data_IF_025657811039
#
_entry.id   IF_025657811039
#
_cell.length_a   1.000
_cell.length_b   1.000
_cell.length_c   1.000
_cell.angle_alpha   90.00
_cell.angle_beta   90.00
_cell.angle_gamma   90.00
#
_symmetry.space_group_name_H-M   'P 1'
#
loop_
_entity.id
_entity.type
_entity.pdbx_description
1 polymer ?
#
# COMPACT_ATOMS: atom_id res chain seq x y z
N UNK A 1 11.84 2.24 12.12
CA UNK A 1 10.57 2.87 11.81
C UNK A 1 9.74 2.10 11.05
N UNK A 2 10.08 0.70 10.23
CA UNK A 2 9.00 0.36 9.34
C UNK A 2 8.06 -0.48 10.06
N UNK A 3 8.33 -0.71 10.91
CA UNK A 3 7.21 -2.49 11.69
C UNK A 3 6.55 -1.11 12.83
N UNK A 4 6.69 0.31 13.22
CA UNK A 4 5.65 1.13 14.12
C UNK A 4 5.59 2.35 13.27
N UNK A 5 6.27 3.11 12.65
CA UNK A 5 5.96 4.46 12.71
C UNK A 5 5.30 4.40 11.11
N UNK A 6 5.74 3.76 9.93
CA UNK A 6 4.76 3.78 8.70
C UNK A 6 3.77 3.22 8.97
N UNK A 7 3.03 2.01 9.25
CA UNK A 7 2.02 1.87 9.13
C UNK A 7 1.15 2.32 10.57
N UNK A 8 1.97 3.08 11.44
CA UNK A 8 0.81 4.23 12.58
C UNK A 8 0.64 5.23 11.48
N UNK A 9 1.20 5.90 10.85
CA UNK A 9 1.27 7.00 9.78
C UNK A 9 0.09 6.85 8.81
N UNK A 10 -0.08 5.78 8.22
CA UNK A 10 -0.97 5.11 7.14
C UNK A 10 -2.28 4.96 8.36
N UNK A 11 -2.05 4.72 8.86
CA UNK A 11 -3.55 4.28 10.08
C UNK A 11 -4.18 5.91 10.67
N UNK A 12 -3.27 6.77 11.14
CA UNK A 12 -3.70 8.17 11.03
C UNK A 12 -4.19 8.99 9.80
N UNK A 13 -3.60 8.48 9.12
CA UNK A 13 -4.25 9.47 7.39
C UNK A 13 -5.46 8.57 7.14
N UNK A 14 -5.65 7.17 7.17
CA UNK A 14 -6.90 5.98 6.97
C UNK A 14 -7.86 7.11 8.20
N UNK A 15 -7.78 7.06 9.25
CA UNK A 15 -8.51 7.69 10.32
C UNK A 15 -9.32 8.85 10.03
N UNK A 16 -7.99 9.67 9.75
CA UNK A 16 -8.34 11.34 9.44
C UNK A 16 -9.25 11.30 8.62
N UNK A 17 -9.27 10.53 7.30
CA UNK A 17 -9.83 11.16 6.11
C UNK A 17 -11.31 10.62 6.04
N UNK A 18 -11.47 9.33 7.33
CA UNK A 18 -12.99 9.23 7.71
C UNK A 18 -13.82 10.30 8.77
N UNK A 19 -12.80 10.18 9.83
CA UNK A 19 -13.79 10.85 11.13
C UNK A 19 -12.76 12.11 11.62
N UNK A 20 -11.94 12.77 10.85
CA UNK A 20 -11.36 14.06 10.43
C UNK A 20 -9.76 13.64 11.40
N UNK A 21 -9.40 14.62 12.34
CA UNK A 21 -8.35 15.43 13.30
C UNK A 21 -8.57 13.97 14.33
N UNK A 22 -9.89 13.50 14.64
CA UNK A 22 -10.43 12.74 15.83
C UNK A 22 -10.34 11.34 15.43
N UNK A 23 -10.59 11.27 14.10
CA UNK A 23 -10.41 10.11 13.66
C UNK A 23 -8.74 9.71 13.18
N UNK A 24 -8.46 10.26 13.31
CA UNK A 24 -6.64 9.98 12.61
C UNK A 24 -5.88 9.15 13.83
N UNK A 25 -6.60 10.31 15.08
CA UNK A 25 -6.12 9.82 16.51
C UNK A 25 -6.22 8.60 17.20
N UNK A 26 -7.50 8.04 16.88
CA UNK A 26 -8.35 6.88 16.96
C UNK A 26 -7.80 6.05 16.38
N UNK A 27 -7.44 5.64 14.93
CA UNK A 27 -7.46 5.26 14.03
C UNK A 27 -5.80 4.78 14.00
N UNK A 28 -5.04 5.59 14.66
CA UNK A 28 -3.73 5.47 15.25
C UNK A 28 -3.44 4.53 16.47
N UNK A 29 -4.47 4.60 17.12
CA UNK A 29 -4.45 3.84 18.28
C UNK A 29 -4.95 2.39 18.39
N UNK A 30 -5.92 1.86 17.21
CA UNK A 30 -6.19 1.17 16.38
C UNK A 30 -4.97 0.57 16.00
N UNK A 31 -4.74 1.22 14.99
CA UNK A 31 -3.69 0.67 14.19
C UNK A 31 -2.50 0.16 15.10
N UNK A 32 -2.44 0.72 16.22
CA UNK A 32 -1.12 -0.12 17.40
C UNK A 32 -1.64 -1.13 17.93
N UNK A 33 -2.50 -1.71 17.63
CA UNK A 33 -3.26 -2.72 18.00
C UNK A 33 -3.17 -3.94 17.16
N UNK A 34 -3.46 -3.51 16.11
CA UNK A 34 -2.48 -4.40 14.94
C UNK A 34 -1.18 -4.52 15.10
N UNK A 35 -0.61 -3.72 15.24
CA UNK A 35 0.91 -4.01 15.22
C UNK A 35 1.60 -4.75 16.13
N UNK A 36 1.02 -4.42 17.14
CA UNK A 36 1.66 -5.36 18.42
C UNK A 36 1.55 -7.34 18.08
N UNK A 37 0.37 -7.30 17.41
CA UNK A 37 -0.46 -8.61 17.11
C UNK A 37 0.54 -9.39 15.92
N UNK A 38 1.25 -8.58 15.43
CA UNK A 38 2.15 -9.13 14.43
C UNK A 38 3.79 -9.14 14.72
N UNK A 39 4.60 -10.34 14.19
CA UNK A 39 5.69 -9.58 13.99
C UNK A 39 6.18 -9.24 12.40
N UNK A 40 5.41 -8.86 12.00
CA UNK A 40 5.78 -8.40 10.68
C UNK A 40 4.76 -6.95 10.51
N UNK A 41 5.38 -5.82 9.70
CA UNK A 41 5.08 -4.76 9.57
C UNK A 41 3.85 -5.06 8.73
N UNK A 42 2.65 -4.31 9.43
CA UNK A 42 1.04 -4.96 8.75
C UNK A 42 1.13 -3.57 8.21
N UNK A 43 0.99 -3.02 7.11
CA UNK A 43 0.60 -2.23 6.17
C UNK A 43 -0.55 -2.36 5.80
N UNK A 44 -1.11 -3.48 5.55
CA UNK A 44 -2.34 -4.39 5.27
C UNK A 44 -3.35 -4.02 6.25
N UNK A 45 -3.19 -4.31 7.65
CA UNK A 45 -3.54 -4.11 8.69
C UNK A 45 -3.87 -2.53 9.14
N UNK A 46 -3.00 -1.52 9.17
CA UNK A 46 -3.16 -0.38 9.12
C UNK A 46 -3.89 0.32 7.87
N UNK A 47 -4.08 -0.29 6.75
CA UNK A 47 -4.98 0.55 5.77
C UNK A 47 -6.70 -0.49 6.30
N UNK A 48 -6.50 -1.13 7.23
CA UNK A 48 -8.50 -1.28 7.48
C UNK A 48 -8.85 -0.91 8.36
N UNK A 49 -7.94 -0.87 9.54
CA UNK A 49 -8.09 -0.67 11.10
C UNK A 49 -8.10 0.63 10.96
N UNK A 50 -7.21 1.69 10.42
CA UNK A 50 -6.91 3.04 10.27
C UNK A 50 -8.28 4.11 10.33
N UNK A 51 -9.52 3.42 8.37
CA UNK A 51 -10.31 3.91 8.57
C UNK A 51 -11.38 3.34 9.47
N UNK A 52 -11.74 2.63 9.87
CA UNK A 52 -12.25 1.68 11.00
C UNK A 52 -12.88 2.23 12.19
N UNK A 53 -11.62 2.62 12.62
CA UNK A 53 -10.92 3.39 14.05
C UNK A 53 -11.63 5.15 13.79
N UNK A 54 -11.36 5.40 12.59
CA UNK A 54 -11.64 6.49 12.14
C UNK A 54 -13.45 6.72 11.99
N UNK A 55 -14.05 5.68 11.11
CA UNK A 55 -15.55 5.66 11.07
C UNK A 55 -16.26 5.48 13.05
N UNK A 56 -15.55 4.25 13.23
CA UNK A 56 -16.43 4.42 15.12
C UNK A 56 -16.26 5.97 15.63
N UNK A 57 -15.66 6.36 15.80
CA UNK A 57 -15.25 7.77 16.35
C UNK A 57 -16.20 8.61 16.07
N UNK A 58 -16.47 9.21 14.48
CA UNK A 58 -17.47 9.73 13.65
C UNK A 58 -18.74 9.48 14.20
N UNK A 59 -18.87 8.07 14.01
CA UNK A 59 -20.20 7.68 14.98
C UNK A 59 -20.74 7.82 16.06
N UNK A 60 -19.90 7.91 17.34
CA UNK A 60 -20.11 8.29 18.48
C UNK A 60 -20.30 9.94 18.32
N UNK A 61 -19.20 10.21 17.85
CA UNK A 61 -19.43 12.21 17.99
C UNK A 61 -20.40 12.49 17.12
N UNK A 62 -21.28 12.00 16.55
CA UNK A 62 -22.83 12.00 15.54
C UNK A 62 -23.87 11.46 16.75
N UNK A 63 -23.16 10.83 17.81
CA UNK A 63 -24.77 10.62 18.75
C UNK A 63 -24.63 11.43 20.21
N UNK A 64 -23.29 11.94 20.27
CA UNK A 64 -23.15 12.90 21.34
C UNK A 64 -23.12 13.95 21.37
N UNK A 65 -23.54 14.64 19.58
CA UNK A 65 -23.33 15.57 19.78
C UNK A 65 -24.93 16.35 20.08
N UNK A 66 -24.36 18.15 20.58
CA UNK A 66 -25.79 18.91 21.12
C UNK A 66 -26.07 18.29 22.68
N UNK A 67 -25.44 17.03 23.17
CA UNK A 67 -25.81 16.80 24.06
C UNK A 67 -24.84 16.89 25.59
N UNK A 68 -23.69 17.46 25.17
CA UNK A 68 -22.55 18.10 26.25
C UNK A 68 -22.68 19.00 26.49
N UNK A 69 -22.30 20.09 27.81
CA UNK A 69 -22.09 21.01 28.01
C UNK A 69 -21.09 21.51 27.99
N UNK A 70 -21.11 22.65 27.24
CA UNK A 70 -20.25 23.82 27.28
C UNK A 70 -19.14 24.07 28.31
N UNK A 71 -17.58 23.49 27.59
CA UNK A 71 -16.58 23.46 28.73
C UNK A 71 -16.01 21.85 28.74
N UNK A 72 -17.11 21.06 28.55
CA UNK A 72 -16.60 19.65 28.89
C UNK A 72 -16.64 18.48 27.31
N UNK A 73 -16.61 19.61 26.53
CA UNK A 73 -16.44 18.89 24.91
C UNK A 73 -14.84 18.18 25.15
N UNK A 74 -13.86 18.80 25.63
CA UNK A 74 -12.75 18.69 25.53
C UNK A 74 -12.23 17.09 26.41
N UNK A 75 -12.74 17.43 27.61
CA UNK A 75 -13.03 16.26 28.83
C UNK A 75 -13.40 14.83 28.08
N UNK A 76 -14.70 15.30 27.24
CA UNK A 76 -15.64 13.97 26.84
C UNK A 76 -14.97 13.62 25.40
N UNK A 77 -14.61 14.36 24.43
CA UNK A 77 -13.70 13.63 23.18
C UNK A 77 -12.33 13.23 23.50
N UNK A 78 -11.51 13.74 24.48
CA UNK A 78 -10.24 12.85 24.67
C UNK A 78 -10.41 11.54 25.46
N UNK A 79 -11.60 11.59 26.44
CA UNK A 79 -11.85 10.20 27.30
C UNK A 79 -12.24 9.63 25.98
N UNK A 80 -13.44 9.78 25.35
CA UNK A 80 -14.25 8.72 24.39
C UNK A 80 -13.55 8.35 23.36
N UNK A 81 -12.51 9.23 22.51
CA UNK A 81 -11.35 8.78 21.97
C UNK A 81 -10.22 7.94 22.48
N UNK A 82 -10.15 7.94 23.68
CA UNK A 82 -9.11 6.91 24.34
C UNK A 82 -9.98 5.58 25.12
N UNK A 83 -11.37 5.56 25.50
CA UNK A 83 -12.12 4.35 25.78
C UNK A 83 -11.97 3.53 24.45
N UNK A 84 -12.79 4.19 23.53
CA UNK A 84 -13.18 3.74 21.87
C UNK A 84 -12.18 3.31 21.28
N UNK A 85 -10.63 4.30 21.31
CA UNK A 85 -9.57 3.31 20.54
C UNK A 85 -9.41 2.05 21.00
N UNK A 86 -8.94 2.24 22.97
CA UNK A 86 -8.55 0.96 23.42
C UNK A 86 -9.51 -0.26 22.99
N UNK A 87 -10.63 -0.09 23.45
CA UNK A 87 -11.37 -1.16 22.54
C UNK A 87 -11.58 -1.54 21.51
N UNK A 88 -11.50 -0.64 20.51
CA UNK A 88 -10.70 -1.29 18.69
C UNK A 88 -9.47 -1.65 18.42
N UNK A 89 -8.38 -1.30 19.26
CA UNK A 89 -7.45 -1.62 19.60
C UNK A 89 -7.21 -3.03 19.89
N UNK A 90 -7.88 -3.31 20.90
CA UNK A 90 -7.78 -4.82 21.91
C UNK A 90 -8.92 -5.76 20.53
N UNK A 91 -9.77 -5.31 20.08
CA UNK A 91 -10.88 -6.09 18.84
C UNK A 91 -9.51 -6.44 17.70
N UNK A 92 -9.21 -4.88 17.17
CA UNK A 92 -8.10 -5.07 16.14
C UNK A 92 -6.83 -6.01 16.09
N UNK A 93 -6.33 -6.32 17.46
CA UNK A 93 -5.50 -7.30 17.81
C UNK A 93 -5.96 -8.52 17.70
N UNK A 94 -6.82 -9.21 17.99
CA UNK A 94 -7.76 -10.41 18.05
C UNK A 94 -8.28 -10.66 16.84
N UNK A 95 -8.93 -9.70 15.70
CA UNK A 95 -9.45 -10.04 14.56
C UNK A 95 -8.14 -9.95 13.61
N UNK A 96 -8.06 -8.51 13.65
CA UNK A 96 -7.38 -8.21 12.14
C UNK A 96 -5.87 -8.65 11.90
N UNK A 97 -5.41 -8.74 13.48
CA UNK A 97 -3.72 -9.46 13.40
C UNK A 97 -3.71 -10.80 12.76
N UNK A 98 -4.74 -12.06 13.64
CA UNK A 98 -4.60 -13.01 12.92
C UNK A 98 -5.14 -13.96 11.47
N UNK A 99 -6.02 -12.68 10.86
CA UNK A 99 -6.55 -12.66 9.20
C UNK A 99 -6.06 -12.45 8.62
N UNK A 100 -4.73 -11.12 8.66
CA UNK A 100 -3.87 -10.68 8.51
C UNK A 100 -2.79 -11.87 8.39
N UNK A 101 -2.57 -12.55 9.19
CA UNK A 101 -1.67 -13.48 9.68
C UNK A 101 -1.59 -14.83 8.43
N UNK A 102 -3.24 -15.35 8.55
CA UNK A 102 -3.66 -16.45 8.10
C UNK A 102 -3.47 -16.55 6.85
N UNK A 103 -4.12 -15.06 6.17
CA UNK A 103 -3.66 -14.68 4.56
C UNK A 103 -2.57 -14.82 4.29
N UNK A 104 -1.75 -14.13 5.09
CA UNK A 104 -0.14 -14.56 4.72
C UNK A 104 0.63 -15.79 4.68
N UNK A 105 -0.08 -16.46 5.89
CA UNK A 105 0.32 -18.17 5.72
C UNK A 105 -0.18 -18.79 4.60
N UNK A 106 -1.51 -18.30 4.17
CA UNK A 106 -2.25 -19.37 2.86
C UNK A 106 -1.37 -19.18 1.86
N UNK A 107 -1.44 -17.65 1.54
CA UNK A 107 -0.43 -17.31 0.45
C UNK A 107 1.25 -18.14 0.17
N UNK A 108 1.89 -18.06 1.28
CA UNK A 108 2.99 -18.44 1.82
C UNK A 108 3.00 -20.16 1.24
N UNK A 109 1.96 -20.99 2.13
CA UNK A 109 1.60 -22.40 1.71
C UNK A 109 1.42 -22.28 -0.04
N UNK A 110 0.55 -21.45 -0.97
CA UNK A 110 0.45 -21.70 -2.22
C UNK A 110 1.47 -21.65 -3.09
N UNK A 111 2.58 -20.69 -2.65
CA UNK A 111 3.85 -20.09 -3.55
C UNK A 111 4.44 -21.52 -2.84
N UNK A 112 4.75 -21.78 -2.04
CA UNK A 112 5.58 -23.26 -1.90
C UNK A 112 5.61 -24.15 -2.47
N UNK A 113 4.04 -24.53 -2.64
CA UNK A 113 3.76 -25.66 -3.66
C UNK A 113 4.11 -25.36 -4.93
N UNK A 114 4.37 -24.21 -5.31
CA UNK A 114 4.39 -23.95 -6.79
C UNK A 114 5.88 -23.67 -6.61
N UNK A 115 6.75 -23.54 -6.07
CA UNK A 115 8.13 -23.68 -5.93
C UNK A 115 8.79 -25.28 -5.78
N UNK A 116 7.96 -25.69 -5.49
CA UNK A 116 7.99 -27.42 -5.27
C UNK A 116 7.93 -28.49 -6.47
N UNK A 117 7.43 -27.82 -7.31
CA UNK A 117 6.80 -28.14 -8.42
C UNK A 117 7.54 -27.58 -9.88
N UNK A 118 8.51 -26.95 -9.20
CA UNK A 118 9.60 -26.13 -10.56
C UNK A 118 8.78 -24.96 -11.09
N UNK A 119 8.01 -24.72 -10.62
CA UNK A 119 6.45 -23.67 -11.35
C UNK A 119 7.19 -22.40 -11.02
N UNK A 120 8.41 -22.30 -10.52
CA UNK A 120 9.11 -20.56 -10.43
C UNK A 120 8.49 -19.80 -11.33
N UNK A 121 8.72 -19.67 -12.66
CA UNK A 121 7.94 -18.85 -13.64
C UNK A 121 6.57 -18.39 -13.29
N UNK A 122 5.86 -18.89 -13.01
CA UNK A 122 4.27 -18.49 -12.56
C UNK A 122 3.74 -18.02 -11.28
N UNK A 123 5.10 -18.02 -9.91
CA UNK A 123 5.06 -17.43 -8.97
C UNK A 123 5.05 -15.94 -8.99
N UNK A 124 5.64 -15.45 -10.34
CA UNK A 124 5.72 -14.14 -10.29
C UNK A 124 4.74 -13.52 -10.22
N UNK A 125 3.96 -14.08 -11.45
CA UNK A 125 2.04 -13.45 -11.78
C UNK A 125 1.43 -13.16 -10.03
N UNK A 126 1.73 -14.40 -9.30
CA UNK A 126 1.37 -13.83 -8.19
C UNK A 126 1.41 -13.15 -7.01
N UNK A 127 3.30 -13.34 -6.94
CA UNK A 127 4.06 -11.85 -5.65
C UNK A 127 3.75 -11.03 -6.15
N UNK A 128 3.56 -10.17 -7.49
CA UNK A 128 3.51 -9.09 -8.52
C UNK A 128 2.72 -8.10 -7.55
N UNK A 129 0.94 -8.53 -8.00
CA UNK A 129 0.12 -8.45 -7.16
C UNK A 129 -0.04 -8.34 -5.62
N UNK A 130 0.47 -9.25 -5.15
CA UNK A 130 0.92 -9.43 -3.75
C UNK A 130 2.23 -8.27 -3.08
N UNK A 131 2.84 -7.91 -3.85
CA UNK A 131 3.67 -6.57 -3.79
C UNK A 131 2.60 -5.65 -3.55
N UNK A 132 1.87 -4.98 -4.56
CA UNK A 132 1.02 -4.34 -4.86
C UNK A 132 0.10 -3.75 -3.26
N UNK A 133 -0.27 -5.21 -2.48
CA UNK A 133 -1.52 -5.24 -1.80
C UNK A 133 -0.30 -5.17 -0.44
N UNK A 134 1.18 -4.45 -0.26
CA UNK A 134 1.67 -5.11 0.69
C UNK A 134 2.37 -5.95 1.63
N UNK A 135 2.12 -7.38 0.88
CA UNK A 135 1.96 -8.66 1.81
C UNK A 135 3.23 -9.19 1.24
N UNK A 136 4.31 -8.34 0.79
CA UNK A 136 5.52 -8.08 0.64
C UNK A 136 6.64 -9.34 1.64
N UNK A 137 5.76 -8.31 3.01
CA UNK A 137 6.53 -8.95 4.15
C UNK A 137 6.31 -10.12 4.51
N UNK A 138 4.84 -10.47 4.39
CA UNK A 138 4.81 -11.87 4.43
C UNK A 138 5.67 -12.96 3.50
N UNK A 139 5.98 -12.82 2.31
CA UNK A 139 6.20 -13.34 1.21
C UNK A 139 7.58 -13.31 1.54
N UNK A 140 8.61 -12.44 1.23
CA UNK A 140 10.08 -12.51 1.76
C UNK A 140 10.47 -12.99 3.41
N UNK A 141 9.84 -12.73 4.40
CA UNK A 141 10.10 -13.41 6.04
C UNK A 141 8.74 -14.64 6.01
N UNK A 142 8.18 -14.53 5.44
CA UNK A 142 7.44 -16.13 5.68
C UNK A 142 8.21 -17.14 4.71
N UNK A 143 8.49 -17.16 3.44
CA UNK A 143 9.08 -18.19 2.12
C UNK A 143 10.06 -18.03 1.99
N UNK A 144 10.85 -16.88 1.39
CA UNK A 144 12.00 -17.03 0.45
C UNK A 144 12.98 -16.56 0.96
N UNK A 145 12.95 -16.20 2.37
CA UNK A 145 14.04 -16.19 3.44
C UNK A 145 14.37 -17.22 4.02
N UNK A 146 12.99 -18.15 4.39
CA UNK A 146 13.57 -19.59 4.85
C UNK A 146 14.08 -20.53 4.32
N UNK A 147 13.47 -20.80 3.15
CA UNK A 147 13.72 -21.51 1.53
C UNK A 147 14.99 -20.89 1.54
N UNK A 148 15.32 -19.26 0.93
CA UNK A 148 16.96 -19.15 0.25
C UNK A 148 17.90 -19.45 1.41
N UNK A 149 17.45 -19.29 2.64
CA UNK A 149 18.55 -20.03 3.46
C UNK A 149 19.14 -21.54 3.52
N UNK A 150 18.18 -22.24 3.92
CA UNK A 150 18.05 -23.39 3.18
C UNK A 150 18.81 -24.30 1.97
N UNK A 151 18.51 -23.17 1.19
CA UNK A 151 19.05 -23.34 -0.17
C UNK A 151 20.58 -22.75 -0.37
N UNK A 152 20.90 -21.62 0.21
CA UNK A 152 21.91 -20.86 0.38
C UNK A 152 22.81 -21.91 1.29
N UNK A 153 22.70 -22.72 2.31
CA UNK A 153 23.31 -23.56 3.47
C UNK A 153 23.96 -25.04 2.50
N UNK A 154 23.04 -25.28 1.63
CA UNK A 154 23.26 -26.56 1.13
C UNK A 154 23.92 -26.81 -0.34
N UNK A 155 23.56 -25.49 -1.22
CA UNK A 155 24.31 -25.22 -2.55
C UNK A 155 25.14 -24.27 -2.97
N UNK A 156 25.14 -23.17 -1.49
CA UNK A 156 26.11 -21.98 -1.41
C UNK A 156 25.34 -20.62 -2.16
N UNK A 157 24.21 -21.10 -2.71
CA UNK A 157 23.73 -19.94 -3.45
C UNK A 157 22.17 -20.12 -3.90
N UNK A 158 21.40 -19.30 -3.68
CA UNK A 158 19.72 -19.74 -4.08
C UNK A 158 19.07 -18.58 -4.93
N UNK A 159 18.27 -18.85 -5.78
CA UNK A 159 17.39 -18.30 -6.44
C UNK A 159 16.36 -17.50 -5.80
N UNK A 160 16.00 -17.90 -4.59
CA UNK A 160 14.90 -17.24 -3.99
C UNK A 160 15.13 -15.81 -3.75
N UNK A 161 16.45 -15.45 -3.54
CA UNK A 161 16.86 -14.35 -3.59
C UNK A 161 16.64 -13.04 -4.28
N UNK A 162 16.91 -13.29 -5.33
CA UNK A 162 17.29 -12.61 -6.90
C UNK A 162 15.38 -12.50 -7.22
N UNK A 163 14.25 -13.40 -6.95
CA UNK A 163 12.86 -13.82 -7.10
C UNK A 163 12.40 -12.21 -6.90
N UNK A 164 12.70 -12.18 -5.39
CA UNK A 164 12.63 -10.43 -4.34
C UNK A 164 12.90 -9.48 -5.49
N UNK A 165 14.14 -9.67 -5.53
CA UNK A 165 15.12 -8.00 -6.32
C UNK A 165 14.42 -8.16 -7.85
N UNK A 166 13.40 -8.73 -7.91
CA UNK A 166 12.97 -8.69 -9.51
C UNK A 166 12.05 -7.69 -9.96
N UNK A 167 13.06 -6.39 -10.57
CA UNK A 167 12.39 -5.47 -10.96
C UNK A 167 11.35 -5.15 -11.72
N UNK A 168 10.50 -6.38 -12.35
CA UNK A 168 9.81 -6.73 -13.37
C UNK A 168 8.73 -5.69 -13.48
N UNK A 169 8.14 -5.41 -12.72
CA UNK A 169 7.13 -4.36 -13.22
C UNK A 169 7.44 -2.90 -13.29
N UNK A 170 8.72 -2.42 -12.64
CA UNK A 170 9.50 -1.15 -12.96
C UNK A 170 10.22 -1.21 -14.31
N UNK A 171 10.46 -2.99 -14.59
CA UNK A 171 11.09 -2.30 -16.19
C UNK A 171 10.01 -2.72 -16.67
N UNK A 172 8.49 -3.10 -16.83
CA UNK A 172 7.77 -2.76 -17.47
C UNK A 172 7.24 -1.60 -17.68
N UNK A 173 7.21 -1.00 -16.45
CA UNK A 173 6.91 1.01 -16.82
C UNK A 173 8.03 1.12 -17.18
N UNK A 174 8.91 1.15 -17.20
CA UNK A 174 10.52 2.07 -17.80
C UNK A 174 10.54 1.60 -19.22
N UNK A 175 9.86 0.49 -19.51
CA UNK A 175 9.55 0.08 -21.03
C UNK A 175 7.96 1.06 -21.49
N UNK A 176 6.87 0.54 -20.94
CA UNK A 176 5.99 1.74 -21.67
C UNK A 176 6.10 3.04 -21.52
N UNK A 177 7.47 3.54 -20.45
CA UNK A 177 7.80 5.11 -20.91
C UNK A 177 8.27 5.18 -22.30
N UNK A 178 9.56 3.99 -22.16
CA UNK A 178 9.84 4.19 -23.35
C UNK A 178 9.46 4.86 -24.55
N UNK A 179 8.65 3.41 -24.99
CA UNK A 179 7.81 2.95 -26.27
C UNK A 179 6.75 4.52 -26.06
N UNK A 180 6.17 4.80 -24.89
CA UNK A 180 4.69 5.76 -24.80
C UNK A 180 5.54 7.48 -25.44
N UNK A 181 6.73 7.76 -24.45
CA UNK A 181 7.12 9.03 -24.61
C UNK A 181 8.12 9.23 -26.42
N UNK A 182 8.56 7.92 -27.00
CA UNK A 182 9.07 8.55 -28.06
C UNK A 182 8.35 8.42 -29.04
N UNK A 183 6.82 7.95 -28.61
CA UNK A 183 6.21 7.83 -29.73
C UNK A 183 5.12 9.02 -29.74
N UNK A 184 5.31 9.59 -28.61
CA UNK A 184 4.39 10.94 -28.37
C UNK A 184 5.41 12.42 -28.85
N UNK A 185 7.17 11.60 -28.68
CA UNK A 185 7.91 12.69 -29.23
C UNK A 185 8.23 13.11 -30.90
N UNK A 186 7.73 11.57 -31.68
CA UNK A 186 7.76 11.69 -32.96
C UNK A 186 6.43 12.24 -33.73
N UNK A 187 4.88 12.24 -33.12
CA UNK A 187 3.99 12.82 -33.19
C UNK A 187 4.37 14.56 -33.23
N UNK A 188 4.71 14.82 -32.03
CA UNK A 188 5.37 16.07 -31.99
C UNK A 188 5.84 17.06 -33.07
N UNK A 189 6.90 15.90 -33.15
CA UNK A 189 8.31 16.32 -34.42
C UNK A 189 7.17 16.59 -35.55
N UNK A 190 6.47 15.46 -36.44
CA UNK A 190 5.80 15.50 -37.17
C UNK A 190 4.98 16.78 -37.19
N UNK A 191 3.86 16.99 -36.48
CA UNK A 191 3.00 18.81 -35.65
C UNK A 191 4.09 19.68 -36.52
N UNK A 192 5.10 19.76 -35.69
CA UNK A 192 6.02 20.60 -35.62
C UNK A 192 6.45 20.96 -37.24
N UNK A 193 6.94 20.16 -38.23
CA UNK A 193 7.12 19.79 -39.60
C UNK A 193 6.34 20.58 -40.43
N UNK A 194 4.92 19.56 -40.16
CA UNK A 194 3.81 21.07 -41.06
C UNK A 194 3.34 22.03 -40.81
N UNK A 195 3.33 22.15 -39.72
CA UNK A 195 3.29 24.05 -39.20
C UNK A 195 4.43 24.81 -39.63
N UNK A 196 5.43 24.87 -39.96
CA UNK A 196 6.24 25.15 -40.80
C UNK A 196 6.23 25.25 -42.16
N UNK A 197 5.87 23.91 -42.50
CA UNK A 197 5.52 24.37 -43.87
C UNK A 197 4.49 24.99 -44.00
N UNK A 198 2.77 25.07 -43.74
CA UNK A 198 1.80 26.32 -44.01
C UNK A 198 2.50 27.58 -43.52
N UNK A 199 3.73 28.01 -42.75
CA UNK A 199 3.93 29.34 -42.56
C UNK A 199 4.67 29.68 -43.80
N UNK A 200 5.63 28.83 -44.22
CA UNK A 200 6.86 28.93 -45.38
C UNK A 200 5.67 29.61 -47.03
N UNK A 201 4.38 28.58 -47.03
CA UNK A 201 3.44 28.61 -47.93
C UNK A 201 2.58 29.97 -47.89
N UNK A 202 2.27 30.40 -47.10
CA UNK A 202 1.38 31.37 -46.85
C UNK A 202 2.29 32.82 -46.90
N UNK A 203 3.50 32.25 -46.89
CA UNK A 203 4.29 33.73 -46.88
C UNK A 203 4.04 34.57 -48.54
N UNK A 204 4.54 33.13 -49.19
CA UNK A 204 4.74 33.55 -50.71
C UNK A 204 3.87 33.78 -51.49
N UNK A 205 2.10 33.57 -51.02
CA UNK A 205 1.01 34.12 -51.67
C UNK A 205 0.44 35.44 -51.52
N UNK A 206 1.52 36.27 -50.73
CA UNK A 206 0.79 37.57 -50.06
C UNK A 206 2.02 38.26 -51.02
N UNK A 207 2.73 37.69 -51.88
CA UNK A 207 3.60 38.85 -52.62
C UNK A 207 3.19 38.59 -54.11
N UNK A 208 2.29 38.26 -54.50
CA UNK A 208 2.08 37.87 -55.83
C UNK A 208 0.36 38.88 -56.18
N UNK A 209 -0.10 39.62 -55.22
CA UNK A 209 -1.10 40.67 -55.66
C UNK A 209 -0.90 42.02 -55.11
#
# INVERSE_FOLDING_TARGET
MITYLLPLLIGYTGGKLVGGERGGVVGAITTMGVIVGADMPMFLGSMIAGPLGGWCIKHFDRWVDGKIKSGFEMLVNNFSAGIIGMILAILAFLGIGPIVEALSKMLAAGVNFMVVHDMLPLASIFVEPAKILFLNNAINHGIFSPLGIQQSHELGKSIFFLIEANPGPGMGVLLAYMFLVVVALNSLRAVRQSSTSWVVSTKSTSRMC
#
